data_IF_637315842173
#
_entry.id   IF_637315842173
#
_cell.length_a   1.000
_cell.length_b   1.000
_cell.length_c   1.000
_cell.angle_alpha   90.00
_cell.angle_beta   90.00
_cell.angle_gamma   90.00
#
_symmetry.space_group_name_H-M   'P 1'
#
loop_
_entity.id
_entity.type
_entity.pdbx_description
1 polymer ?
#
# COMPACT_ATOMS: atom_id res chain seq x y z
N UNK A 1 -3.85 -13.09 -7.80
CA UNK A 1 -3.51 -11.58 -8.15
C UNK A 1 -3.73 -11.32 -9.62
N UNK A 2 -3.27 -12.44 -10.22
CA UNK A 2 -3.32 -12.55 -11.73
C UNK A 2 -4.57 -12.24 -12.47
N UNK A 3 -5.82 -12.86 -11.80
CA UNK A 3 -6.88 -12.64 -12.39
C UNK A 3 -7.08 -11.46 -12.06
N UNK A 4 -7.15 -10.68 -10.57
CA UNK A 4 -7.76 -9.50 -10.56
C UNK A 4 -6.56 -8.03 -11.27
N UNK A 5 -5.40 -8.31 -11.47
CA UNK A 5 -4.75 -7.54 -12.23
C UNK A 5 -5.38 -7.49 -14.00
N UNK A 6 -5.97 -8.92 -14.92
CA UNK A 6 -6.44 -8.67 -15.92
C UNK A 6 -7.71 -8.03 -15.94
N UNK A 7 -9.14 -8.19 -14.85
CA UNK A 7 -9.47 -7.20 -14.68
C UNK A 7 -9.99 -5.96 -14.71
N UNK A 8 -8.98 -5.60 -13.65
CA UNK A 8 -8.34 -4.40 -13.84
C UNK A 8 -7.98 -3.49 -14.97
N UNK A 9 -6.97 -4.35 -16.02
CA UNK A 9 -7.31 -4.00 -17.27
C UNK A 9 -7.79 -3.89 -18.34
N UNK A 10 -8.64 -4.95 -17.91
CA UNK A 10 -10.18 -5.05 -18.57
C UNK A 10 -10.87 -3.39 -18.25
N UNK A 11 -11.42 -3.36 -17.10
CA UNK A 11 -11.72 -2.33 -16.41
C UNK A 11 -11.48 -0.77 -16.87
N UNK A 12 -9.69 -0.89 -17.19
CA UNK A 12 -9.35 0.26 -17.64
C UNK A 12 -9.01 0.58 -19.63
N UNK A 13 -9.86 -0.42 -20.04
CA UNK A 13 -10.17 -0.41 -21.29
C UNK A 13 -8.82 -1.06 -22.09
N UNK A 14 -7.96 -1.08 -21.28
CA UNK A 14 -6.41 -1.92 -21.89
C UNK A 14 -6.50 -3.48 -22.59
N UNK A 15 -7.79 -4.52 -21.94
CA UNK A 15 -7.39 -5.56 -22.06
C UNK A 15 -8.77 -5.90 -22.36
N UNK A 16 -9.07 -7.40 -23.33
CA UNK A 16 -10.40 -7.65 -23.37
C UNK A 16 -10.05 -9.20 -22.87
N UNK A 17 -10.82 -9.93 -21.97
CA UNK A 17 -11.05 -11.01 -21.12
C UNK A 17 -11.72 -11.69 -21.93
N UNK A 18 -11.69 -12.46 -22.20
CA UNK A 18 -12.46 -13.73 -22.74
C UNK A 18 -12.08 -15.27 -22.14
N UNK A 19 -13.44 -16.09 -21.75
CA UNK A 19 -13.51 -16.87 -21.14
C UNK A 19 -14.32 -17.60 -22.39
N UNK A 20 -13.62 -18.71 -22.56
CA UNK A 20 -13.96 -20.11 -23.55
C UNK A 20 -13.89 -21.15 -23.42
N UNK A 21 -14.87 -22.01 -23.75
CA UNK A 21 -14.62 -23.67 -23.59
C UNK A 21 -14.08 -24.25 -24.82
N UNK A 22 -14.17 -25.58 -25.23
CA UNK A 22 -13.73 -26.01 -26.50
C UNK A 22 -15.15 -26.08 -27.05
N UNK A 23 -15.79 -24.95 -28.00
CA UNK A 23 -16.71 -24.57 -28.53
C UNK A 23 -17.51 -26.01 -29.28
N UNK A 24 -16.32 -26.83 -30.31
CA UNK A 24 -16.31 -27.48 -30.83
C UNK A 24 -16.82 -28.76 -30.44
N UNK A 25 -16.21 -29.41 -29.31
CA UNK A 25 -16.31 -30.22 -28.58
C UNK A 25 -17.66 -30.27 -28.23
N UNK A 26 -18.21 -28.72 -27.19
CA UNK A 26 -19.22 -28.96 -26.48
C UNK A 26 -20.72 -29.14 -27.13
N UNK A 27 -20.53 -28.25 -28.08
CA UNK A 27 -21.59 -28.96 -29.25
C UNK A 27 -21.87 -30.38 -29.81
N UNK A 28 -20.91 -30.65 -30.32
CA UNK A 28 -20.72 -32.31 -30.61
C UNK A 28 -20.96 -32.76 -29.58
N UNK A 29 -20.37 -32.96 -28.44
CA UNK A 29 -21.32 -33.53 -27.22
C UNK A 29 -22.88 -33.40 -26.53
N UNK A 30 -23.27 -31.88 -26.91
CA UNK A 30 -24.52 -31.69 -26.72
C UNK A 30 -25.78 -32.00 -27.91
N UNK A 31 -24.73 -32.47 -29.55
CA UNK A 31 -25.69 -32.75 -30.34
C UNK A 31 -26.17 -33.96 -30.26
N UNK A 32 -24.89 -35.03 -29.62
CA UNK A 32 -24.71 -36.76 -29.42
C UNK A 32 -25.71 -36.73 -28.73
N UNK A 33 -26.48 -35.90 -27.36
CA UNK A 33 -27.04 -36.02 -26.38
C UNK A 33 -29.05 -35.98 -26.90
N UNK A 34 -28.80 -34.72 -27.82
CA UNK A 34 -30.08 -34.37 -28.34
C UNK A 34 -30.32 -34.73 -29.56
N UNK A 35 -29.66 -35.15 -30.32
CA UNK A 35 -30.24 -35.50 -31.78
C UNK A 35 -30.30 -36.88 -31.96
N UNK A 36 -31.29 -37.75 -32.14
CA UNK A 36 -31.73 -39.08 -32.04
C UNK A 36 -32.18 -39.19 -33.53
N UNK A 37 -31.74 -40.48 -33.97
CA UNK A 37 -32.13 -41.04 -35.49
C UNK A 37 -31.84 -40.44 -36.35
N UNK A 38 -32.25 -40.53 -37.73
CA UNK A 38 -32.13 -40.12 -39.05
C UNK A 38 -32.90 -39.38 -39.79
N UNK A 39 -33.49 -38.06 -40.04
CA UNK A 39 -34.15 -37.78 -40.66
C UNK A 39 -33.97 -36.17 -41.06
N UNK A 40 -35.12 -35.36 -41.95
CA UNK A 40 -35.32 -33.93 -42.28
C UNK A 40 -34.99 -33.12 -40.54
N UNK A 41 -35.69 -33.49 -39.34
CA UNK A 41 -36.00 -32.99 -38.26
C UNK A 41 -34.46 -33.10 -37.73
N UNK A 42 -34.00 -34.08 -37.93
CA UNK A 42 -32.28 -34.22 -37.32
C UNK A 42 -32.11 -32.86 -37.44
N UNK A 43 -31.75 -32.48 -38.63
CA UNK A 43 -30.79 -31.31 -38.74
C UNK A 43 -31.69 -29.48 -37.98
N UNK A 44 -32.60 -29.84 -38.18
CA UNK A 44 -33.27 -28.86 -37.40
C UNK A 44 -33.10 -28.35 -35.87
N UNK A 45 -33.24 -29.93 -35.26
CA UNK A 45 -32.47 -30.33 -33.86
C UNK A 45 -31.24 -29.79 -34.05
N UNK A 46 -30.29 -30.12 -34.51
CA UNK A 46 -29.12 -29.98 -34.97
C UNK A 46 -28.20 -28.45 -34.56
N UNK A 47 -28.79 -27.77 -35.68
CA UNK A 47 -28.95 -26.28 -35.79
C UNK A 47 -29.65 -25.75 -34.51
N UNK A 48 -30.88 -25.75 -33.90
CA UNK A 48 -31.26 -25.32 -32.33
C UNK A 48 -30.28 -25.86 -31.48
N UNK A 49 -30.01 -26.74 -31.54
CA UNK A 49 -28.82 -27.19 -30.49
C UNK A 49 -27.66 -26.43 -30.12
N UNK A 50 -26.75 -26.12 -31.99
CA UNK A 50 -25.62 -25.20 -31.90
C UNK A 50 -26.01 -23.95 -31.92
N UNK A 51 -27.36 -23.10 -31.97
CA UNK A 51 -27.99 -21.63 -31.60
C UNK A 51 -27.85 -21.73 -30.10
N UNK A 52 -28.60 -22.62 -29.69
CA UNK A 52 -28.71 -22.45 -28.21
C UNK A 52 -27.22 -22.58 -27.22
N UNK A 53 -26.17 -23.46 -27.87
CA UNK A 53 -25.04 -23.45 -27.39
C UNK A 53 -24.75 -22.03 -27.62
N UNK A 54 -24.54 -21.49 -28.72
CA UNK A 54 -23.44 -19.77 -28.92
C UNK A 54 -24.55 -18.73 -27.93
N UNK A 55 -25.80 -18.93 -28.04
CA UNK A 55 -26.77 -17.70 -27.86
C UNK A 55 -27.03 -17.83 -26.19
N UNK A 56 -27.10 -18.83 -25.53
CA UNK A 56 -27.58 -19.43 -24.31
C UNK A 56 -26.69 -19.79 -23.50
N UNK A 57 -26.32 -20.82 -23.71
CA UNK A 57 -25.45 -21.20 -23.11
C UNK A 57 -24.09 -20.95 -22.61
N UNK A 58 -23.02 -21.05 -23.56
CA UNK A 58 -22.05 -20.67 -23.45
C UNK A 58 -21.82 -19.03 -22.93
N UNK A 59 -22.66 -17.69 -23.26
CA UNK A 59 -22.67 -16.78 -22.18
C UNK A 59 -22.90 -16.98 -21.01
N UNK A 60 -24.01 -17.56 -20.59
CA UNK A 60 -24.39 -17.89 -19.26
C UNK A 60 -23.34 -18.75 -18.51
N UNK A 61 -23.03 -19.66 -19.20
CA UNK A 61 -21.62 -19.88 -18.11
C UNK A 61 -20.02 -19.24 -18.26
N UNK A 62 -19.93 -18.22 -19.19
CA UNK A 62 -19.18 -17.31 -19.43
C UNK A 62 -19.35 -16.15 -18.11
N UNK A 63 -20.49 -15.83 -18.04
CA UNK A 63 -20.79 -14.84 -16.93
C UNK A 63 -20.44 -15.47 -15.85
N UNK A 64 -21.13 -16.84 -15.41
CA UNK A 64 -21.38 -17.56 -13.64
C UNK A 64 -19.62 -17.98 -13.67
N UNK A 65 -18.83 -18.30 -14.48
CA UNK A 65 -17.26 -18.57 -14.40
C UNK A 65 -16.27 -17.29 -14.31
N UNK A 66 -16.92 -16.16 -14.77
CA UNK A 66 -16.80 -14.78 -14.26
C UNK A 66 -17.01 -14.58 -13.15
N UNK A 67 -17.54 -14.62 -12.92
CA UNK A 67 -18.33 -13.84 -11.54
C UNK A 67 -17.27 -15.35 -10.03
N UNK A 68 -17.54 -16.12 -10.28
CA UNK A 68 -17.30 -16.98 -9.21
C UNK A 68 -15.71 -17.33 -8.96
N UNK A 69 -15.15 -17.36 -10.17
CA UNK A 69 -13.54 -16.95 -10.41
C UNK A 69 -13.07 -15.75 -9.63
N UNK A 70 -14.31 -14.34 -9.79
CA UNK A 70 -13.40 -13.66 -9.50
C UNK A 70 -13.70 -13.03 -8.10
N UNK A 71 -14.82 -13.98 -7.17
CA UNK A 71 -15.07 -14.39 -5.81
C UNK A 71 -14.17 -14.99 -5.04
N UNK A 72 -13.82 -15.94 -5.76
CA UNK A 72 -12.14 -16.76 -5.03
C UNK A 72 -11.05 -16.00 -5.20
N UNK A 73 -10.74 -14.90 -6.20
CA UNK A 73 -9.82 -14.49 -6.53
C UNK A 73 -9.68 -13.01 -5.62
N UNK A 74 -10.79 -12.78 -4.74
CA UNK A 74 -11.21 -11.47 -4.14
C UNK A 74 -11.23 -11.74 -2.78
N UNK A 75 -11.77 -13.03 -2.07
CA UNK A 75 -11.06 -13.64 -0.78
C UNK A 75 -9.89 -13.85 -0.37
N UNK A 76 -8.93 -14.51 -1.33
CA UNK A 76 -8.01 -14.58 -1.39
C UNK A 76 -7.10 -13.90 -1.24
N UNK A 77 -7.20 -12.59 -2.06
CA UNK A 77 -6.66 -10.93 -1.91
C UNK A 77 -6.69 -10.61 -0.44
N UNK A 78 -8.36 -11.11 -0.09
CA UNK A 78 -8.41 -10.29 1.67
C UNK A 78 -7.87 -11.01 2.88
N UNK A 79 -7.36 -12.03 2.41
CA UNK A 79 -6.98 -13.35 3.06
C UNK A 79 -5.25 -12.84 3.07
N UNK A 80 -4.71 -12.07 2.42
CA UNK A 80 -3.69 -11.71 2.45
C UNK A 80 -3.11 -10.18 2.30
N UNK A 81 -4.21 -9.23 3.09
CA UNK A 81 -4.12 -8.19 3.78
C UNK A 81 -4.51 -8.52 4.60
N UNK A 82 -5.08 -9.33 5.19
CA UNK A 82 -5.43 -9.71 6.31
C UNK A 82 -3.93 -10.14 7.21
N UNK A 83 -3.65 -10.75 6.70
CA UNK A 83 -2.10 -11.43 7.17
C UNK A 83 -1.05 -10.63 7.72
N UNK A 84 -1.02 -9.40 6.33
CA UNK A 84 -0.20 -8.33 6.73
C UNK A 84 -0.54 -7.29 7.56
N UNK A 85 -1.88 -7.17 7.62
CA UNK A 85 -2.34 -6.13 8.88
C UNK A 85 -1.82 -6.78 10.32
N UNK A 86 -1.88 -8.30 10.39
CA UNK A 86 -2.08 -9.03 11.62
C UNK A 86 -0.25 -8.69 11.87
N UNK A 87 0.34 -8.67 10.74
CA UNK A 87 1.91 -8.97 11.25
C UNK A 87 2.14 -7.29 11.30
N UNK A 88 1.72 -6.07 10.32
CA UNK A 88 2.21 -4.90 11.38
C UNK A 88 1.61 -4.46 12.49
N UNK A 89 0.24 -5.24 12.94
CA UNK A 89 -0.06 -4.63 14.23
C UNK A 89 0.46 -5.22 15.01
N UNK A 90 0.93 -6.42 15.44
CA UNK A 90 1.51 -7.69 15.84
C UNK A 90 3.28 -6.96 15.96
N UNK A 91 3.87 -6.49 15.26
CA UNK A 91 5.33 -5.83 15.22
C UNK A 91 5.92 -4.89 16.89
N UNK A 92 6.89 -5.61 17.00
CA UNK A 92 7.43 -5.46 18.38
C UNK A 92 7.25 -3.70 18.37
N UNK A 93 7.14 -3.16 19.24
CA UNK A 93 7.01 -1.61 19.39
C UNK A 93 8.22 -1.30 20.41
N UNK A 94 8.51 -0.03 19.93
CA UNK A 94 10.18 0.19 20.62
C UNK A 94 9.70 1.03 21.75
N UNK A 95 8.01 1.02 22.32
CA UNK A 95 8.32 1.63 23.68
C UNK A 95 8.18 3.23 23.32
N UNK A 96 8.47 3.79 25.10
CA UNK A 96 8.27 5.39 25.18
C UNK A 96 9.81 5.21 24.97
N UNK A 97 10.00 6.29 24.10
CA UNK A 97 11.06 6.92 23.36
C UNK A 97 11.22 7.77 22.95
N UNK A 98 12.06 9.18 22.79
CA UNK A 98 11.95 10.64 22.29
C UNK A 98 12.48 10.37 21.18
N UNK A 99 10.86 10.06 19.61
CA UNK A 99 11.31 9.74 18.29
C UNK A 99 11.08 10.81 18.17
N UNK A 100 12.08 10.47 16.27
CA UNK A 100 11.61 11.67 15.46
C UNK A 100 11.14 10.84 14.03
N UNK A 101 9.95 11.48 13.49
CA UNK A 101 9.42 10.91 12.25
C UNK A 101 10.00 11.86 11.43
N UNK A 102 9.96 11.27 10.64
CA UNK A 102 10.57 11.54 8.74
C UNK A 102 9.29 10.85 7.81
N UNK A 103 8.34 11.64 6.93
CA UNK A 103 7.73 11.52 5.93
C UNK A 103 8.37 11.44 4.87
N UNK A 104 8.80 10.85 4.21
CA UNK A 104 9.90 11.57 2.98
C UNK A 104 8.99 12.37 1.85
N UNK A 105 10.14 12.71 0.94
CA UNK A 105 9.28 13.40 -0.40
C UNK A 105 10.30 13.94 -0.99
N UNK A 106 10.36 13.90 -2.17
CA UNK A 106 11.10 14.97 -3.24
C UNK A 106 11.09 16.41 -3.27
N UNK A 107 9.85 16.78 -4.31
CA UNK A 107 9.38 18.33 -4.31
C UNK A 107 8.62 18.54 -3.29
N UNK A 108 8.04 18.40 -2.17
CA UNK A 108 7.46 18.46 -1.41
C UNK A 108 8.48 18.68 0.03
N UNK A 109 9.08 17.93 0.09
CA UNK A 109 10.54 17.76 1.48
C UNK A 109 10.40 16.67 2.13
N UNK A 110 10.93 16.33 3.00
CA UNK A 110 10.93 15.59 3.76
C UNK A 110 9.96 16.16 5.39
N UNK A 111 9.12 15.91 5.68
CA UNK A 111 8.31 16.44 6.70
C UNK A 111 8.68 15.75 8.08
N UNK A 112 8.73 16.15 9.18
CA UNK A 112 9.55 15.61 10.34
C UNK A 112 8.82 16.43 11.38
N UNK A 113 8.31 15.51 12.38
CA UNK A 113 7.96 15.35 13.36
C UNK A 113 8.43 14.92 14.73
N UNK A 114 9.41 15.43 16.04
CA UNK A 114 9.51 15.34 16.70
C UNK A 114 8.31 15.14 18.05
N UNK A 115 8.23 13.65 18.46
CA UNK A 115 7.72 13.33 19.47
C UNK A 115 8.04 13.37 21.22
N UNK A 116 7.42 13.29 21.91
CA UNK A 116 8.06 12.23 23.15
C UNK A 116 7.78 11.59 23.09
N UNK A 117 8.36 11.24 24.82
CA UNK A 117 8.28 9.93 24.84
C UNK A 117 6.97 9.11 25.13
N UNK A 118 5.47 9.90 25.17
CA UNK A 118 4.54 9.53 25.22
C UNK A 118 3.88 9.97 23.63
N UNK A 119 4.18 10.10 22.57
CA UNK A 119 3.80 10.46 21.53
C UNK A 119 3.52 11.92 21.46
N UNK A 120 3.30 12.68 21.94
CA UNK A 120 3.01 14.29 22.24
C UNK A 120 4.29 14.99 20.87
N UNK A 121 3.10 15.45 20.02
CA UNK A 121 4.05 16.29 18.97
C UNK A 121 4.75 17.59 19.77
N UNK A 122 5.90 17.64 19.95
CA UNK A 122 7.01 18.78 20.47
C UNK A 122 7.46 20.03 19.43
N UNK A 123 7.89 19.38 18.29
CA UNK A 123 8.17 20.08 17.16
C UNK A 123 8.24 19.43 15.45
N UNK A 124 7.59 19.78 14.83
CA UNK A 124 7.79 19.82 13.37
C UNK A 124 8.61 20.78 12.45
N UNK A 125 8.96 20.61 11.40
CA UNK A 125 10.03 21.17 10.13
C UNK A 125 10.21 20.54 9.33
N UNK A 126 10.10 21.14 7.87
CA UNK A 126 9.95 20.60 7.01
C UNK A 126 11.65 20.97 6.50
N UNK A 127 12.14 19.78 5.51
CA UNK A 127 13.70 19.30 5.05
C UNK A 127 13.91 19.34 3.98
N UNK A 128 14.49 19.48 3.00
CA UNK A 128 14.80 19.58 1.44
C UNK A 128 16.14 18.62 0.87
N UNK A 129 16.47 17.59 1.61
CA UNK A 129 17.79 17.31 1.28
C UNK A 129 17.56 16.66 -0.17
N UNK A 130 16.58 16.26 -0.87
CA UNK A 130 16.39 15.93 -2.27
C UNK A 130 16.18 16.99 -2.97
N UNK A 131 16.52 16.16 -4.31
CA UNK A 131 15.80 17.31 -5.86
C UNK A 131 13.97 17.59 -5.37
N UNK A 132 13.75 18.54 -5.81
CA UNK A 132 14.60 19.34 -7.05
C UNK A 132 15.64 20.53 -5.95
N UNK A 133 14.99 20.86 -4.61
CA UNK A 133 15.88 21.90 -3.54
C UNK A 133 17.25 21.72 -3.29
N UNK A 134 17.96 20.24 -3.33
CA UNK A 134 18.97 20.19 -2.53
C UNK A 134 19.47 20.59 -1.75
N UNK A 135 18.81 21.38 -0.82
CA UNK A 135 19.42 22.09 0.44
C UNK A 135 19.64 21.08 1.42
N UNK A 136 20.87 20.15 1.00
CA UNK A 136 21.32 19.09 1.95
C UNK A 136 22.42 19.45 2.98
N UNK A 137 23.03 20.52 2.81
CA UNK A 137 23.56 21.07 4.22
C UNK A 137 22.90 21.47 5.40
N UNK A 138 21.91 22.42 4.76
CA UNK A 138 20.77 23.44 5.49
C UNK A 138 20.00 22.08 6.17
N UNK A 139 19.67 20.83 5.45
CA UNK A 139 18.85 19.70 5.77
C UNK A 139 19.83 19.11 7.20
N UNK A 140 21.16 18.98 6.88
CA UNK A 140 21.59 18.22 7.76
C UNK A 140 21.89 18.97 9.17
N UNK A 141 22.04 19.99 8.91
CA UNK A 141 22.25 21.16 10.45
C UNK A 141 21.25 21.10 10.72
N UNK A 142 19.81 21.19 10.21
CA UNK A 142 18.66 21.30 10.94
C UNK A 142 18.14 19.79 11.83
N UNK A 143 18.58 18.81 11.06
CA UNK A 143 18.37 17.47 11.48
C UNK A 143 19.02 17.39 12.88
N UNK A 144 20.92 17.61 12.73
CA UNK A 144 21.41 17.26 13.90
C UNK A 144 21.07 18.41 14.78
N UNK A 145 20.63 19.45 14.62
CA UNK A 145 20.26 20.46 15.95
C UNK A 145 18.97 19.55 16.31
N UNK A 146 17.85 19.33 15.77
CA UNK A 146 16.38 18.53 16.35
C UNK A 146 17.06 17.59 16.99
N UNK A 147 17.78 16.46 16.70
CA UNK A 147 18.21 15.49 17.41
C UNK A 147 18.81 16.01 18.44
N UNK A 148 19.86 16.91 18.95
CA UNK A 148 20.46 17.39 19.87
C UNK A 148 19.42 17.86 20.90
N UNK A 149 18.60 18.74 20.47
CA UNK A 149 17.92 20.25 21.37
C UNK A 149 16.71 18.70 21.56
N UNK A 150 16.12 17.61 20.92
CA UNK A 150 14.88 17.29 21.40
C UNK A 150 14.93 15.75 22.57
N UNK A 151 16.47 15.52 22.18
CA UNK A 151 17.07 14.49 22.60
C UNK A 151 16.69 13.36 21.99
N UNK A 152 16.38 13.19 20.84
CA UNK A 152 16.16 12.36 20.38
C UNK A 152 16.79 10.82 20.26
N UNK A 153 16.42 9.47 20.68
CA UNK A 153 16.39 8.40 20.96
C UNK A 153 16.08 7.54 20.17
N UNK A 154 15.10 7.28 18.91
CA UNK A 154 15.06 6.79 17.36
C UNK A 154 14.40 7.46 16.26
N UNK A 155 14.63 7.30 15.53
CA UNK A 155 14.38 7.90 14.21
C UNK A 155 13.48 6.88 13.48
N UNK A 156 12.14 7.50 12.97
CA UNK A 156 11.18 6.34 12.04
C UNK A 156 11.17 7.17 10.97
N UNK A 157 11.71 6.38 9.81
CA UNK A 157 11.29 6.93 8.51
C UNK A 157 10.24 6.13 7.65
N UNK A 158 8.92 6.94 6.87
CA UNK A 158 8.46 6.56 5.94
C UNK A 158 8.38 5.35 5.27
N UNK A 159 7.93 3.98 4.70
CA UNK A 159 8.39 3.20 3.61
C UNK A 159 8.21 3.36 1.94
N UNK A 160 7.30 4.48 2.03
CA UNK A 160 7.23 5.63 0.77
C UNK A 160 8.06 5.98 -0.10
N UNK A 161 7.71 7.20 -1.17
CA UNK A 161 8.66 7.48 -2.02
C UNK A 161 9.53 8.10 -0.96
N UNK A 162 11.02 8.09 -1.71
CA UNK A 162 12.07 8.58 -1.13
C UNK A 162 12.40 8.26 -0.17
N UNK A 163 12.03 7.10 0.49
CA UNK A 163 12.46 5.96 1.81
C UNK A 163 13.88 6.21 1.63
N UNK A 164 14.53 5.45 0.98
CA UNK A 164 16.33 5.01 1.04
C UNK A 164 16.90 6.08 0.75
N UNK A 165 16.65 7.59 -0.24
CA UNK A 165 17.35 8.24 -0.24
C UNK A 165 17.14 9.21 0.92
N UNK A 166 16.53 9.05 1.54
CA UNK A 166 16.00 9.75 3.32
C UNK A 166 17.01 8.71 4.10
N UNK A 167 17.30 7.41 3.98
CA UNK A 167 17.57 6.82 5.47
C UNK A 167 19.08 6.84 5.07
N UNK A 168 19.46 7.09 3.79
CA UNK A 168 21.03 7.08 3.17
C UNK A 168 21.73 9.25 3.92
N UNK A 169 20.35 9.85 3.68
CA UNK A 169 20.49 11.16 4.00
C UNK A 169 20.76 11.33 5.58
N UNK A 170 19.80 10.40 5.89
CA UNK A 170 19.95 10.64 7.72
C UNK A 170 21.02 9.81 8.35
N UNK A 171 21.49 8.50 7.97
CA UNK A 171 23.31 7.97 8.30
C UNK A 171 23.70 8.70 8.29
N UNK A 172 24.35 9.57 7.29
CA UNK A 172 24.98 10.72 6.60
C UNK A 172 25.44 11.66 7.92
N UNK A 173 24.45 12.46 7.94
CA UNK A 173 24.17 13.29 9.40
C UNK A 173 23.95 12.59 10.28
N UNK A 174 23.82 11.69 10.77
CA UNK A 174 24.21 11.11 11.74
C UNK A 174 25.53 10.92 12.26
N UNK A 175 26.46 10.46 11.26
CA UNK A 175 27.97 10.21 11.46
C UNK A 175 28.40 11.36 11.42
N UNK A 176 28.07 12.34 10.75
CA UNK A 176 28.47 14.08 10.94
C UNK A 176 28.15 14.19 12.55
N UNK A 177 26.56 14.46 12.94
CA UNK A 177 26.65 14.50 14.29
C UNK A 177 27.64 13.52 15.03
N UNK A 178 27.63 12.13 15.26
CA UNK A 178 28.69 11.65 16.52
C UNK A 178 30.32 12.54 15.98
N UNK A 179 30.66 13.06 14.38
CA UNK A 179 31.89 13.20 14.53
C UNK A 179 31.51 14.50 15.31
N UNK A 180 31.09 15.55 15.37
CA UNK A 180 30.87 16.81 16.15
C UNK A 180 30.75 17.20 17.39
N UNK A 181 30.03 15.84 18.23
CA UNK A 181 29.82 15.72 19.37
C UNK A 181 30.90 14.79 20.36
N UNK A 182 32.06 14.24 19.61
CA UNK A 182 32.63 13.92 20.70
C UNK A 182 32.48 11.97 20.61
N UNK A 183 31.62 11.16 19.58
CA UNK A 183 31.27 9.84 19.49
C UNK A 183 29.87 9.61 20.45
N UNK A 184 29.23 10.89 20.64
CA UNK A 184 28.00 10.75 21.37
C UNK A 184 26.91 9.87 20.74
N UNK A 185 26.05 8.47 21.23
CA UNK A 185 25.48 7.84 20.57
C UNK A 185 24.42 8.00 19.91
N UNK A 186 24.26 7.82 18.66
CA UNK A 186 23.14 8.02 18.03
C UNK A 186 22.40 7.32 17.79
N UNK A 187 20.85 8.29 17.73
CA UNK A 187 19.31 7.61 17.35
C UNK A 187 19.57 6.49 16.55
N UNK A 188 18.71 5.33 16.81
CA UNK A 188 18.61 4.04 15.92
C UNK A 188 17.43 4.09 14.72
N UNK A 189 18.09 3.94 13.80
CA UNK A 189 16.87 4.46 12.40
C UNK A 189 16.37 3.34 12.21
N UNK A 190 15.02 3.77 12.00
CA UNK A 190 14.02 2.63 11.41
C UNK A 190 13.36 3.16 10.43
N UNK A 191 12.93 1.54 9.41
CA UNK A 191 11.88 1.79 8.63
C UNK A 191 10.55 1.62 8.95
N UNK A 192 9.30 2.17 9.04
CA UNK A 192 8.01 2.08 8.98
C UNK A 192 6.91 1.75 7.67
N UNK A 193 6.23 1.27 7.75
CA UNK A 193 4.99 1.20 7.06
C UNK A 193 4.09 2.38 7.18
N UNK A 194 4.52 3.32 6.45
CA UNK A 194 3.39 4.93 6.45
C UNK A 194 1.50 4.10 5.60
N UNK A 195 1.71 3.06 5.39
CA UNK A 195 0.20 3.15 5.41
C UNK A 195 -0.92 2.97 6.19
N UNK A 196 -2.25 3.92 5.18
CA UNK A 196 -2.92 4.57 5.99
C UNK A 196 -2.71 5.67 6.82
N UNK A 197 -1.74 6.10 7.14
CA UNK A 197 -0.65 7.31 8.00
C UNK A 197 -1.84 8.55 7.19
N UNK A 198 -2.10 8.96 5.51
CA UNK A 198 -2.71 9.34 4.45
C UNK A 198 -4.26 9.39 5.03
N UNK A 199 -4.24 8.34 5.64
CA UNK A 199 -5.96 8.26 5.39
C UNK A 199 -6.39 9.29 6.97
N UNK A 200 -5.44 8.40 8.20
CA UNK A 200 -5.44 9.13 9.76
C UNK A 200 -5.54 10.63 9.29
N UNK A 201 -4.23 11.05 8.49
CA UNK A 201 -4.00 12.96 8.66
C UNK A 201 -5.32 13.74 8.48
N UNK A 202 -6.37 12.98 7.32
CA UNK A 202 -7.23 13.76 6.79
C UNK A 202 -8.27 13.28 7.45
N UNK A 203 -8.02 12.57 8.58
CA UNK A 203 -9.51 12.00 9.47
C UNK A 203 -10.12 13.01 10.29
N UNK A 204 -11.04 12.90 11.04
CA UNK A 204 -11.49 13.99 11.69
C UNK A 204 -10.90 13.80 12.99
N UNK A 205 -10.78 12.13 13.60
CA UNK A 205 -10.00 12.18 15.07
C UNK A 205 -8.27 13.04 14.82
N UNK A 206 -7.87 12.87 13.46
CA UNK A 206 -6.49 13.67 13.76
C UNK A 206 -6.90 15.06 13.86
N UNK A 207 -7.84 15.70 13.27
CA UNK A 207 -8.01 17.09 13.07
C UNK A 207 -8.77 17.59 15.05
N UNK A 208 -9.11 16.47 15.47
CA UNK A 208 -9.78 17.03 16.79
C UNK A 208 -8.35 17.06 17.80
N UNK A 209 -7.41 15.97 17.07
CA UNK A 209 -6.41 15.74 18.34
C UNK A 209 -4.97 17.11 17.99
N UNK A 210 -4.75 17.08 16.31
CA UNK A 210 -4.03 18.39 16.03
C UNK A 210 -4.85 19.69 15.46
N UNK A 211 -5.61 20.07 15.99
CA UNK A 211 -6.27 21.24 15.44
C UNK A 211 -5.79 22.39 14.63
N UNK A 212 -4.62 22.24 15.21
CA UNK A 212 -3.42 23.23 14.35
C UNK A 212 -2.83 23.14 13.59
N UNK A 213 -2.50 21.67 13.00
CA UNK A 213 -1.43 21.39 13.04
C UNK A 213 -1.91 20.68 10.82
N UNK A 214 -1.25 20.90 9.91
CA UNK A 214 -1.47 20.81 8.65
C UNK A 214 -1.59 19.17 8.55
N UNK A 215 -2.02 18.13 7.26
CA UNK A 215 -2.49 17.01 6.89
C UNK A 215 -1.18 16.68 6.72
N UNK A 216 0.12 16.92 6.52
CA UNK A 216 1.54 16.55 6.37
C UNK A 216 1.89 16.56 7.67
N UNK A 217 2.36 17.30 8.82
CA UNK A 217 2.41 16.73 9.68
C UNK A 217 1.79 15.84 10.74
N UNK A 218 0.75 15.62 10.68
CA UNK A 218 -0.05 14.71 11.37
C UNK A 218 0.16 13.30 10.79
N UNK A 219 0.53 13.28 9.80
CA UNK A 219 0.75 12.47 8.65
C UNK A 219 1.85 11.60 9.14
N UNK A 220 3.26 12.42 9.24
CA UNK A 220 4.35 12.13 10.39
C UNK A 220 4.48 12.43 11.70
N UNK A 221 3.66 12.41 12.61
CA UNK A 221 3.42 12.22 13.80
C UNK A 221 2.72 10.48 13.75
N UNK A 222 1.82 10.41 12.86
CA UNK A 222 1.26 9.05 12.43
C UNK A 222 2.50 7.93 12.69
N UNK A 223 3.79 8.26 11.47
CA UNK A 223 4.73 7.42 11.28
C UNK A 223 5.22 7.25 12.39
N UNK A 224 5.59 8.13 13.26
CA UNK A 224 6.59 8.24 14.60
C UNK A 224 5.60 7.33 15.34
N UNK A 225 4.62 7.28 15.47
CA UNK A 225 3.79 6.61 16.81
C UNK A 225 3.99 4.92 16.51
N UNK A 226 3.69 5.00 14.82
CA UNK A 226 3.78 3.23 14.70
C UNK A 226 4.62 2.72 15.36
N UNK A 227 6.32 3.38 15.13
CA UNK A 227 7.35 2.91 15.57
C UNK A 227 6.95 2.32 17.00
N UNK A 228 6.50 3.32 17.86
CA UNK A 228 6.52 3.52 19.57
C UNK A 228 5.43 2.53 20.01
N UNK A 229 4.45 2.35 19.16
CA UNK A 229 3.17 1.34 19.68
C UNK A 229 2.25 1.24 18.31
N UNK A 230 2.71 0.20 17.41
CA UNK A 230 2.09 0.11 16.10
C UNK A 230 0.65 -0.57 16.40
N UNK A 231 0.30 -1.01 17.91
CA UNK A 231 -0.95 -1.68 18.25
C UNK A 231 -1.96 -0.69 18.27
N UNK A 232 -1.37 0.90 19.01
CA UNK A 232 -2.12 1.96 19.55
C UNK A 232 -2.60 2.32 18.67
N UNK A 233 -1.73 3.15 17.19
CA UNK A 233 -2.01 3.78 16.15
C UNK A 233 -2.28 2.89 14.95
#
# INVERSE_FOLDING_TARGET
HQLLAMRRGESAGVLRIKISSDDEECVYRLKRQFVRGHGPCQKIVGEATEDAFKRLIAPSIENEFAVSSKEVADEEAINVVEDNLRQLLLSPPLGQKRTMAIDPGYANGCKIACLDAQGNLIHHEIIYPHPPKRYYAQATISLMRMVHDYKIEAISIGNGTASRETQDFVNDALSEYKRQYNNVETPAVYVVSEDGASIYSASQTARDEFPDEDVTTRGAVSIGRRLMDPLAE
#
